data_IF_915254335475
#
_entry.id   IF_915254335475
#
_cell.length_a   1.000
_cell.length_b   1.000
_cell.length_c   1.000
_cell.angle_alpha   90.00
_cell.angle_beta   90.00
_cell.angle_gamma   90.00
#
_symmetry.space_group_name_H-M   'P 1'
#
loop_
_entity.id
_entity.type
_entity.pdbx_description
1 polymer ?
#
# COMPACT_ATOMS: atom_id res chain seq x y z
N UNK A 1 -3.32 -11.40 12.84
CA UNK A 1 -3.77 -10.12 12.49
C UNK A 1 -5.22 -9.60 12.39
N UNK A 2 -5.52 -8.36 12.79
CA UNK A 2 -6.83 -8.01 12.70
C UNK A 2 -7.01 -7.81 11.12
N UNK A 3 -7.98 -8.39 10.57
CA UNK A 3 -8.13 -7.97 9.66
C UNK A 3 -9.34 -6.66 9.05
N UNK A 4 -10.48 -6.86 9.92
CA UNK A 4 -11.53 -5.91 9.77
C UNK A 4 -11.55 -4.14 8.94
N UNK A 5 -10.36 -3.90 9.08
CA UNK A 5 -9.48 -2.63 8.15
C UNK A 5 -9.28 -3.13 6.87
N UNK A 6 -9.13 -4.44 6.69
CA UNK A 6 -8.60 -4.82 5.38
C UNK A 6 -10.02 -5.41 4.22
N UNK A 7 -11.47 -5.51 4.73
CA UNK A 7 -12.38 -6.09 3.94
C UNK A 7 -12.82 -5.09 3.02
N UNK A 8 -13.19 -5.62 2.03
CA UNK A 8 -13.81 -4.64 0.77
C UNK A 8 -12.57 -3.45 0.19
N UNK A 9 -11.43 -3.88 0.59
CA UNK A 9 -10.32 -2.86 -0.09
C UNK A 9 -10.54 -2.57 -1.85
N UNK A 10 -10.37 -1.13 -2.19
CA UNK A 10 -10.12 -1.18 -3.55
C UNK A 10 -9.38 -2.06 -4.24
N UNK A 11 -7.88 -1.93 -3.87
CA UNK A 11 -7.02 -2.77 -3.91
C UNK A 11 -6.12 -3.31 -3.14
N UNK A 12 -5.90 -4.49 -3.38
CA UNK A 12 -4.84 -4.84 -1.94
C UNK A 12 -3.75 -6.08 -2.79
N UNK A 13 -2.30 -5.12 -2.32
CA UNK A 13 -1.40 -6.08 -2.23
C UNK A 13 -0.59 -6.79 -1.97
N UNK A 14 -0.44 -8.14 -2.81
CA UNK A 14 -0.49 -9.55 -1.75
C UNK A 14 1.34 -9.31 -2.25
N UNK A 15 1.73 -9.57 -1.01
CA UNK A 15 3.56 -9.89 -1.18
C UNK A 15 4.58 -11.07 0.02
N UNK A 16 5.30 -11.64 -0.13
CA UNK A 16 5.82 -12.07 1.21
C UNK A 16 5.16 -13.50 1.47
N UNK A 17 4.64 -14.27 0.46
CA UNK A 17 4.09 -15.86 0.83
C UNK A 17 5.82 -16.45 0.88
N UNK A 18 5.21 -17.65 1.65
CA UNK A 18 6.38 -18.24 2.08
C UNK A 18 7.04 -19.51 1.05
N UNK A 19 8.10 -19.07 0.82
CA UNK A 19 8.68 -19.86 -0.59
C UNK A 19 9.00 -21.28 -0.58
N UNK A 20 8.74 -22.08 0.67
CA UNK A 20 8.70 -23.42 0.59
C UNK A 20 6.87 -24.00 1.26
N UNK A 21 6.28 -23.67 0.12
CA UNK A 21 4.93 -23.63 0.57
C UNK A 21 4.47 -25.28 1.01
N UNK A 22 5.48 -26.44 0.60
CA UNK A 22 5.57 -27.51 0.97
C UNK A 22 5.72 -28.04 2.76
N UNK A 23 6.80 -27.07 3.09
CA UNK A 23 7.05 -27.37 4.24
C UNK A 23 6.38 -26.77 5.45
N UNK A 24 6.12 -27.51 6.19
CA UNK A 24 5.19 -26.95 7.53
C UNK A 24 5.91 -27.07 8.51
N UNK A 25 5.95 -25.59 9.09
CA UNK A 25 7.02 -24.74 9.92
C UNK A 25 7.29 -25.52 11.17
N UNK A 26 6.38 -26.36 12.19
CA UNK A 26 5.92 -27.03 13.24
C UNK A 26 7.15 -28.18 12.74
N UNK A 27 6.96 -28.99 11.42
CA UNK A 27 7.44 -30.17 11.40
C UNK A 27 8.83 -29.65 11.08
N UNK A 28 9.40 -28.64 10.32
CA UNK A 28 10.50 -28.48 10.54
C UNK A 28 11.15 -28.53 11.73
N UNK A 29 10.57 -27.27 12.51
CA UNK A 29 10.83 -27.14 13.92
C UNK A 29 10.99 -28.69 14.60
N UNK A 30 10.24 -29.50 14.49
CA UNK A 30 10.28 -30.85 14.78
C UNK A 30 12.10 -31.86 14.23
N UNK A 31 11.68 -31.67 13.10
CA UNK A 31 13.12 -32.05 12.34
C UNK A 31 14.21 -31.27 12.52
N UNK A 32 14.56 -30.09 13.01
CA UNK A 32 15.63 -29.24 13.54
C UNK A 32 16.12 -29.89 14.58
N UNK A 33 14.80 -30.07 15.65
CA UNK A 33 15.50 -30.34 17.23
C UNK A 33 15.84 -31.92 17.00
N UNK A 34 15.09 -33.29 16.37
CA UNK A 34 15.27 -34.41 16.10
C UNK A 34 17.03 -34.47 15.65
N UNK A 35 17.63 -33.39 14.58
CA UNK A 35 18.65 -33.79 14.41
C UNK A 35 19.61 -33.03 15.16
N UNK A 36 19.38 -32.08 16.14
CA UNK A 36 20.40 -31.25 16.76
C UNK A 36 20.44 -32.51 17.66
N UNK A 37 19.45 -33.08 18.75
CA UNK A 37 19.79 -34.03 19.59
C UNK A 37 20.75 -35.34 18.95
N UNK A 38 20.12 -35.73 18.26
CA UNK A 38 20.64 -36.99 17.36
C UNK A 38 22.54 -36.44 17.46
N UNK A 39 22.93 -35.15 16.66
CA UNK A 39 24.29 -34.52 16.32
C UNK A 39 24.96 -34.93 17.80
N UNK A 40 24.44 -34.29 18.80
CA UNK A 40 25.53 -33.60 20.26
C UNK A 40 25.12 -34.93 20.97
N UNK A 41 24.04 -35.96 20.94
CA UNK A 41 24.26 -37.27 21.58
C UNK A 41 25.33 -38.10 20.23
N UNK A 42 25.60 -38.21 19.41
CA UNK A 42 26.96 -38.65 18.73
C UNK A 42 28.02 -37.66 18.85
N UNK A 43 28.04 -36.94 19.81
CA UNK A 43 29.67 -36.15 20.03
C UNK A 43 29.84 -35.00 18.84
N UNK A 44 28.94 -35.17 18.26
CA UNK A 44 29.42 -34.20 17.30
C UNK A 44 28.87 -32.35 17.67
N UNK A 45 29.47 -31.36 16.74
CA UNK A 45 28.92 -30.19 16.98
C UNK A 45 27.92 -30.00 16.17
N UNK A 46 26.77 -28.96 16.33
CA UNK A 46 25.82 -28.55 15.94
C UNK A 46 26.08 -26.34 14.96
N UNK A 47 26.15 -26.65 13.81
CA UNK A 47 25.96 -25.23 13.20
C UNK A 47 25.02 -24.81 12.31
N UNK A 48 24.56 -23.35 13.19
CA UNK A 48 23.29 -23.22 12.55
C UNK A 48 23.31 -21.65 11.96
N UNK A 49 23.40 -21.82 11.01
CA UNK A 49 23.65 -20.19 9.91
C UNK A 49 22.56 -19.72 9.98
N UNK A 50 22.33 -18.51 10.46
CA UNK A 50 21.21 -17.89 11.04
C UNK A 50 20.90 -15.93 11.38
N UNK A 51 19.93 -15.64 11.30
CA UNK A 51 19.79 -13.71 11.08
C UNK A 51 19.87 -13.53 12.65
N UNK A 52 20.68 -12.32 13.06
CA UNK A 52 20.91 -12.43 14.37
C UNK A 52 19.40 -11.93 15.25
N UNK A 53 18.57 -11.92 14.24
CA UNK A 53 16.71 -11.58 15.32
C UNK A 53 15.75 -12.04 13.82
N UNK A 54 14.83 -12.14 14.74
CA UNK A 54 13.71 -12.78 13.95
C UNK A 54 13.34 -14.58 14.17
N UNK A 55 13.43 -15.32 13.22
CA UNK A 55 13.00 -17.02 13.54
C UNK A 55 14.04 -17.31 14.33
N UNK A 56 15.38 -17.24 14.47
CA UNK A 56 15.94 -17.36 15.94
C UNK A 56 15.27 -17.32 17.69
N UNK A 57 14.54 -16.54 17.52
CA UNK A 57 13.77 -16.57 18.55
C UNK A 57 12.55 -17.58 18.93
N UNK A 58 12.04 -17.99 17.82
CA UNK A 58 11.13 -19.31 17.96
C UNK A 58 12.02 -20.11 18.15
N UNK A 59 12.98 -20.55 17.52
CA UNK A 59 13.84 -21.35 17.47
C UNK A 59 14.72 -21.88 19.33
N UNK A 60 15.12 -20.39 19.62
CA UNK A 60 15.59 -20.20 21.08
C UNK A 60 14.53 -20.75 22.27
N UNK A 61 12.93 -20.62 22.08
CA UNK A 61 11.81 -20.77 22.57
C UNK A 61 11.52 -22.41 22.42
N UNK A 62 11.55 -23.04 21.18
CA UNK A 62 11.49 -24.45 21.27
C UNK A 62 12.43 -25.13 21.78
N UNK A 63 13.77 -24.41 21.44
CA UNK A 63 14.63 -25.43 22.45
C UNK A 63 14.87 -25.19 23.96
N UNK A 64 14.24 -23.88 24.34
CA UNK A 64 14.21 -24.04 25.99
C UNK A 64 12.78 -25.26 26.76
N UNK A 65 12.21 -25.39 25.68
CA UNK A 65 11.48 -26.78 25.42
C UNK A 65 11.51 -28.23 25.87
N UNK A 66 12.53 -27.85 24.90
CA UNK A 66 13.41 -29.31 23.99
C UNK A 66 14.76 -30.12 24.82
N UNK A 67 15.28 -29.20 25.69
CA UNK A 67 16.73 -29.51 26.12
C UNK A 67 16.20 -30.02 27.22
N UNK A 68 15.23 -29.84 28.15
CA UNK A 68 15.47 -30.31 29.46
C UNK A 68 14.53 -32.06 29.18
N UNK A 69 13.51 -31.94 28.24
CA UNK A 69 13.13 -33.40 27.72
C UNK A 69 13.99 -34.34 26.56
N UNK A 70 14.98 -33.90 26.10
CA UNK A 70 16.43 -34.44 25.40
C UNK A 70 17.29 -34.74 26.15
N UNK A 71 17.29 -34.36 27.68
CA UNK A 71 18.86 -34.73 27.96
C UNK A 71 19.73 -34.16 27.52
N UNK A 72 19.95 -32.83 27.07
CA UNK A 72 20.67 -31.97 27.12
C UNK A 72 21.35 -30.95 27.50
N UNK A 73 20.82 -30.79 28.81
CA UNK A 73 21.43 -29.87 29.92
C UNK A 73 22.46 -29.38 29.87
N UNK A 74 23.79 -30.23 29.72
CA UNK A 74 25.07 -30.19 29.94
C UNK A 74 25.79 -29.38 28.59
N UNK A 75 24.94 -29.36 27.41
CA UNK A 75 25.04 -28.79 26.15
C UNK A 75 25.05 -27.58 26.20
N UNK A 76 25.97 -26.42 25.90
CA UNK A 76 26.83 -25.05 25.79
C UNK A 76 25.66 -24.89 24.21
N UNK A 77 25.05 -23.57 24.56
CA UNK A 77 24.64 -23.18 22.90
C UNK A 77 24.89 -21.48 22.97
N UNK A 78 25.36 -21.13 21.77
CA UNK A 78 26.27 -20.33 21.86
C UNK A 78 25.89 -19.40 20.83
N UNK A 79 25.26 -18.18 20.83
CA UNK A 79 24.57 -17.41 20.14
C UNK A 79 25.86 -16.18 19.45
N UNK A 80 26.44 -16.10 18.40
CA UNK A 80 27.51 -15.13 18.28
C UNK A 80 27.17 -14.48 16.84
N UNK A 81 27.37 -12.94 17.43
CA UNK A 81 26.96 -11.70 16.33
C UNK A 81 26.92 -10.23 16.95
N UNK A 82 27.51 -9.39 16.23
CA UNK A 82 28.18 -8.35 16.82
C UNK A 82 26.95 -7.54 17.49
N UNK A 83 25.66 -8.09 17.22
CA UNK A 83 24.42 -7.37 17.73
C UNK A 83 23.72 -8.59 18.43
N UNK A 84 24.18 -9.54 18.64
CA UNK A 84 24.05 -10.29 19.67
C UNK A 84 22.93 -10.23 21.16
N UNK A 85 23.88 -9.47 22.04
CA UNK A 85 23.47 -8.57 22.93
C UNK A 85 22.36 -7.96 22.72
N UNK A 86 22.17 -7.00 22.18
CA UNK A 86 21.35 -6.03 21.57
C UNK A 86 20.27 -6.68 21.21
N UNK A 87 20.18 -7.54 20.29
CA UNK A 87 19.44 -8.14 19.52
C UNK A 87 18.33 -9.09 20.81
N UNK A 88 18.80 -9.89 21.70
CA UNK A 88 18.11 -10.49 22.77
C UNK A 88 17.33 -8.88 23.84
N UNK A 89 18.36 -8.39 24.04
CA UNK A 89 17.87 -7.35 25.19
C UNK A 89 16.55 -6.60 24.63
N UNK A 90 16.25 -5.89 22.92
CA UNK A 90 15.58 -5.36 22.64
C UNK A 90 13.87 -6.34 22.09
N UNK A 91 14.49 -8.00 22.06
CA UNK A 91 13.09 -8.75 22.02
C UNK A 91 12.56 -9.25 23.27
N UNK A 92 13.35 -8.26 24.66
CA UNK A 92 12.59 -8.16 25.85
C UNK A 92 12.01 -6.74 25.79
N UNK A 93 12.38 -6.16 25.47
CA UNK A 93 11.54 -4.27 25.70
C UNK A 93 10.46 -4.69 24.99
N UNK A 94 10.36 -4.64 23.57
CA UNK A 94 9.50 -4.37 22.28
C UNK A 94 8.64 -5.48 22.64
N UNK A 95 8.07 -5.51 23.83
CA UNK A 95 7.05 -6.84 24.49
C UNK A 95 5.42 -6.18 24.14
N UNK A 96 5.18 -4.61 23.46
CA UNK A 96 3.78 -4.27 23.11
C UNK A 96 3.63 -4.66 21.57
N UNK A 97 4.62 -5.45 20.78
CA UNK A 97 4.19 -5.85 19.33
C UNK A 97 4.14 -7.68 19.50
N UNK A 98 4.11 -7.65 20.77
CA UNK A 98 4.15 -9.36 21.07
C UNK A 98 2.37 -9.70 20.69
N UNK A 99 2.22 -11.41 20.98
CA UNK A 99 0.78 -11.35 21.20
C UNK A 99 0.89 -11.64 22.49
N UNK A 100 -0.95 -11.23 23.05
CA UNK A 100 -1.58 -10.78 24.29
C UNK A 100 -0.72 -11.54 25.94
N UNK A 101 -0.40 -13.12 25.26
CA UNK A 101 0.25 -13.74 26.63
C UNK A 101 1.37 -13.64 26.74
N UNK A 102 2.43 -12.96 25.68
CA UNK A 102 4.15 -12.35 26.17
C UNK A 102 3.00 -10.90 26.36
N UNK A 103 2.66 -10.41 26.16
CA UNK A 103 2.52 -8.86 26.25
C UNK A 103 1.95 -8.69 28.55
N UNK A 104 1.18 -9.98 28.59
CA UNK A 104 1.03 -10.12 30.05
C UNK A 104 2.28 -9.88 30.57
N UNK A 105 2.92 -11.33 30.29
CA UNK A 105 4.09 -11.26 31.35
C UNK A 105 4.81 -10.18 31.85
N UNK A 106 4.86 -8.80 31.07
CA UNK A 106 5.48 -7.37 31.38
C UNK A 106 4.81 -7.37 32.37
N UNK A 107 3.84 -7.15 32.81
CA UNK A 107 2.95 -6.83 33.78
C UNK A 107 2.90 -7.15 34.89
N UNK A 108 4.00 -8.86 34.86
CA UNK A 108 4.32 -9.59 36.39
C UNK A 108 5.68 -9.31 36.26
N UNK A 109 6.48 -8.70 35.90
CA UNK A 109 7.93 -8.54 35.41
C UNK A 109 8.55 -9.75 35.01
N UNK A 110 7.99 -10.15 34.30
CA UNK A 110 8.35 -11.13 33.86
C UNK A 110 8.95 -11.06 32.22
N UNK A 111 9.94 -12.14 31.70
CA UNK A 111 10.62 -11.77 30.42
C UNK A 111 9.65 -12.38 29.83
N UNK A 112 9.03 -11.46 28.21
CA UNK A 112 8.12 -12.08 27.41
C UNK A 112 9.02 -13.49 26.89
N UNK A 113 10.23 -13.49 26.66
CA UNK A 113 10.97 -14.43 25.49
C UNK A 113 11.54 -15.11 27.18
N UNK A 114 11.64 -16.84 26.90
CA UNK A 114 12.01 -17.79 28.13
C UNK A 114 13.92 -17.78 27.84
N UNK A 115 14.19 -17.49 26.70
CA UNK A 115 15.89 -17.15 26.46
C UNK A 115 16.48 -16.12 27.54
N UNK A 116 15.67 -15.31 28.06
CA UNK A 116 16.43 -14.86 29.34
C UNK A 116 16.61 -15.34 30.75
N UNK A 117 15.91 -16.75 30.79
CA UNK A 117 16.12 -17.82 31.78
C UNK A 117 17.47 -18.28 31.10
N UNK A 118 17.50 -18.76 30.05
CA UNK A 118 18.70 -19.66 29.03
C UNK A 118 19.97 -18.80 29.62
N UNK A 119 20.32 -17.69 29.12
CA UNK A 119 21.06 -17.06 29.37
C UNK A 119 21.50 -16.78 31.08
N UNK A 120 20.86 -16.52 32.01
CA UNK A 120 20.94 -16.53 33.33
C UNK A 120 21.38 -17.27 33.96
N UNK A 121 21.04 -18.82 33.65
CA UNK A 121 21.41 -20.07 33.98
C UNK A 121 22.45 -20.69 33.27
N UNK A 122 23.21 -20.00 32.27
CA UNK A 122 24.46 -20.21 31.51
C UNK A 122 24.03 -20.96 30.51
N UNK A 123 23.33 -21.93 30.06
CA UNK A 123 22.73 -22.62 29.33
C UNK A 123 23.41 -22.24 27.92
N UNK A 124 22.21 -20.56 27.51
CA UNK A 124 22.88 -19.78 26.21
C UNK A 124 23.50 -18.76 26.58
N UNK A 125 24.95 -18.60 26.62
CA UNK A 125 26.00 -17.87 26.02
C UNK A 125 25.98 -16.58 25.07
N UNK A 126 26.04 -15.85 24.92
CA UNK A 126 26.21 -14.97 23.46
C UNK A 126 27.72 -13.85 23.37
N UNK A 127 28.21 -14.05 22.62
CA UNK A 127 29.35 -13.08 21.77
C UNK A 127 28.94 -11.92 20.83
N UNK A 128 29.73 -11.22 20.69
CA UNK A 128 30.06 -10.36 19.69
C UNK A 128 30.46 -11.03 18.42
N UNK A 129 31.51 -11.62 19.03
CA UNK A 129 32.55 -12.40 17.91
C UNK A 129 32.82 -13.75 18.45
N UNK A 130 33.82 -14.81 17.54
CA UNK A 130 35.08 -15.72 17.79
C UNK A 130 35.88 -15.43 18.77
N UNK A 131 36.72 -14.39 18.04
CA UNK A 131 37.72 -13.54 19.02
C UNK A 131 37.71 -12.84 20.12
N UNK A 132 38.41 -13.56 21.21
CA UNK A 132 38.01 -12.61 22.78
C UNK A 132 37.39 -13.90 23.44
N UNK A 133 36.32 -13.62 24.37
CA UNK A 133 36.33 -14.13 25.71
C UNK A 133 36.20 -15.45 24.99
N UNK A 134 34.51 -15.31 23.80
CA UNK A 134 34.10 -16.95 23.20
C UNK A 134 35.50 -18.00 23.45
N UNK A 135 37.06 -17.85 22.95
CA UNK A 135 37.61 -18.60 23.33
C UNK A 135 38.19 -19.34 24.35
N UNK A 136 37.57 -18.79 25.61
CA UNK A 136 37.91 -19.11 26.84
C UNK A 136 36.60 -19.91 27.28
N UNK A 137 35.73 -19.84 26.55
CA UNK A 137 34.46 -20.79 27.28
C UNK A 137 33.90 -21.70 26.49
N UNK A 138 34.51 -21.69 24.97
CA UNK A 138 34.44 -22.62 24.20
C UNK A 138 34.59 -24.16 24.20
N UNK A 139 33.18 -25.14 24.53
CA UNK A 139 33.45 -26.14 24.63
C UNK A 139 32.52 -27.20 23.70
N UNK A 140 32.87 -27.89 23.49
CA UNK A 140 31.88 -29.21 22.41
C UNK A 140 31.89 -30.65 23.12
N UNK A 141 30.71 -30.94 22.95
CA UNK A 141 29.75 -31.15 22.10
C UNK A 141 28.98 -29.36 22.26
N UNK A 142 28.62 -28.46 20.86
CA UNK A 142 27.94 -27.60 21.38
C UNK A 142 27.34 -27.38 20.03
N UNK A 143 25.88 -26.46 20.28
CA UNK A 143 25.44 -25.75 18.92
C UNK A 143 25.64 -24.45 19.43
N UNK A 144 26.32 -23.70 17.97
CA UNK A 144 26.44 -22.62 17.41
C UNK A 144 25.29 -21.97 16.54
N UNK A 145 24.66 -20.68 16.91
CA UNK A 145 23.58 -20.08 16.52
C UNK A 145 25.01 -18.57 15.75
N UNK A 146 25.21 -18.56 14.34
CA UNK A 146 25.83 -17.70 13.71
C UNK A 146 25.65 -17.36 12.30
N UNK A 147 25.70 -16.25 12.52
CA UNK A 147 25.37 -15.92 10.91
C UNK A 147 26.74 -15.75 10.23
N UNK A 148 26.61 -15.60 8.63
CA UNK A 148 24.92 -15.35 7.76
C UNK A 148 24.48 -16.82 7.06
N UNK A 149 23.12 -16.66 6.76
CA UNK A 149 23.09 -18.07 6.27
C UNK A 149 23.41 -18.19 5.06
N UNK A 150 24.11 -16.96 4.15
CA UNK A 150 24.64 -17.25 2.75
C UNK A 150 25.86 -17.94 2.76
N UNK A 151 26.08 -18.39 4.06
CA UNK A 151 27.78 -18.38 4.46
C UNK A 151 28.85 -17.48 3.63
N UNK A 152 28.91 -16.44 3.20
CA UNK A 152 29.28 -15.56 2.27
C UNK A 152 30.06 -14.47 3.18
N UNK A 153 29.36 -14.17 4.67
CA UNK A 153 30.12 -13.73 5.66
C UNK A 153 29.75 -13.59 7.26
N UNK A 154 30.15 -13.33 8.03
CA UNK A 154 29.85 -13.50 9.58
C UNK A 154 30.73 -14.66 10.14
N UNK A 155 30.80 -15.53 11.18
CA UNK A 155 31.88 -15.79 11.75
C UNK A 155 31.26 -17.57 11.79
N UNK A 156 29.97 -17.63 11.09
CA UNK A 156 29.85 -18.77 10.01
C UNK A 156 30.83 -19.71 9.52
N UNK A 157 31.62 -18.65 8.20
CA UNK A 157 32.34 -18.75 7.90
C UNK A 157 34.03 -19.59 8.50
N UNK A 158 34.13 -19.22 9.61
CA UNK A 158 35.17 -20.00 10.29
C UNK A 158 34.81 -21.02 11.20
N UNK A 159 33.61 -21.32 11.37
CA UNK A 159 33.30 -22.70 11.51
C UNK A 159 32.74 -24.00 10.48
N UNK A 160 32.50 -23.24 9.46
CA UNK A 160 32.61 -23.97 8.55
C UNK A 160 34.06 -24.56 8.08
N UNK A 161 35.01 -23.38 8.12
CA UNK A 161 36.63 -24.40 8.32
C UNK A 161 36.91 -25.08 8.97
N UNK A 162 36.63 -25.28 10.20
CA UNK A 162 36.81 -25.65 11.31
C UNK A 162 35.92 -27.32 11.51
N UNK A 163 35.01 -27.28 10.95
CA UNK A 163 34.19 -28.00 11.61
C UNK A 163 33.62 -29.48 10.13
N UNK A 164 33.94 -28.38 8.95
CA UNK A 164 33.57 -29.07 7.65
C UNK A 164 34.11 -30.75 7.30
N UNK A 165 35.17 -30.83 7.93
CA UNK A 165 35.77 -32.31 7.71
C UNK A 165 35.67 -33.42 8.66
N UNK A 166 34.51 -33.06 9.46
CA UNK A 166 34.42 -34.21 10.36
C UNK A 166 32.40 -34.30 10.35
N UNK A 167 32.42 -36.26 10.10
CA UNK A 167 30.87 -36.14 9.62
C UNK A 167 30.51 -36.64 11.01
N UNK A 168 31.01 -36.00 11.87
CA UNK A 168 30.21 -35.67 13.72
C UNK A 168 29.35 -34.90 13.85
N UNK A 169 29.96 -33.40 12.43
CA UNK A 169 29.59 -32.41 12.86
C UNK A 169 28.11 -32.48 12.16
N UNK A 170 27.23 -31.32 12.61
CA UNK A 170 26.01 -31.25 11.28
C UNK A 170 25.82 -29.56 11.24
N UNK A 171 25.85 -29.23 9.56
CA UNK A 171 25.25 -27.98 9.83
C UNK A 171 23.38 -28.27 9.48
N UNK A 172 22.74 -27.59 10.05
CA UNK A 172 21.18 -27.20 10.01
C UNK A 172 20.80 -26.15 9.44
N UNK A 173 20.38 -25.62 8.27
CA UNK A 173 19.95 -24.81 7.66
C UNK A 173 18.65 -24.40 8.02
N UNK A 174 18.06 -22.64 8.68
CA UNK A 174 16.77 -22.93 9.03
C UNK A 174 15.70 -21.73 8.11
N UNK A 175 16.73 -20.61 7.38
CA UNK A 175 16.11 -19.81 6.84
C UNK A 175 16.02 -20.15 5.01
N UNK A 176 14.51 -19.83 4.39
CA UNK A 176 13.98 -20.15 2.89
C UNK A 176 14.80 -19.16 2.06
N UNK A 177 15.27 -18.21 2.40
CA UNK A 177 15.73 -17.06 1.89
C UNK A 177 17.15 -17.42 0.42
N UNK A 178 17.71 -18.36 1.16
CA UNK A 178 19.01 -18.95 0.76
C UNK A 178 18.70 -20.44 0.36
N UNK A 179 19.56 -20.82 -1.38
CA UNK A 179 19.70 -22.09 -1.66
C UNK A 179 21.15 -22.49 -0.73
N UNK A 180 20.59 -23.61 0.08
CA UNK A 180 21.76 -23.90 1.17
C UNK A 180 22.74 -24.75 0.11
N UNK A 181 21.98 -25.71 -0.61
CA UNK A 181 22.89 -25.84 -1.83
C UNK A 181 24.17 -24.97 -2.23
N UNK A 182 23.52 -23.66 -2.94
CA UNK A 182 24.55 -22.71 -3.36
C UNK A 182 25.52 -21.86 -2.31
N UNK A 183 25.15 -22.08 -1.08
CA UNK A 183 25.71 -21.75 -0.12
C UNK A 183 26.94 -22.57 0.28
N UNK A 184 26.65 -23.81 0.20
CA UNK A 184 27.48 -24.78 0.36
C UNK A 184 28.66 -24.95 -0.69
N UNK A 185 28.22 -25.18 -1.65
CA UNK A 185 28.74 -25.13 -3.04
C UNK A 185 30.84 -25.07 -2.80
N UNK A 186 31.23 -23.32 -2.09
CA UNK A 186 32.44 -23.39 -2.10
C UNK A 186 33.24 -24.37 -0.96
N UNK A 187 32.26 -24.84 0.07
CA UNK A 187 32.87 -25.92 0.96
C UNK A 187 33.45 -27.07 0.58
N UNK A 188 32.64 -27.43 -0.76
CA UNK A 188 32.90 -28.94 -0.86
C UNK A 188 34.63 -29.02 -1.00
N UNK A 189 35.27 -30.72 -1.38
CA UNK A 189 34.14 -31.69 -0.60
C UNK A 189 33.90 -31.53 1.45
N UNK A 190 32.83 -31.73 1.12
CA UNK A 190 31.98 -31.45 2.49
C UNK A 190 31.61 -32.78 3.23
N UNK A 191 32.19 -33.07 4.64
CA UNK A 191 32.24 -34.32 5.55
C UNK A 191 31.06 -34.03 6.45
N UNK A 192 31.04 -32.68 6.90
CA UNK A 192 29.86 -32.43 7.87
C UNK A 192 28.44 -32.80 7.25
N UNK A 193 27.90 -33.16 7.89
CA UNK A 193 26.34 -33.93 8.08
C UNK A 193 25.23 -32.06 7.20
N UNK A 194 24.72 -32.34 6.16
CA UNK A 194 23.92 -30.83 5.80
C UNK A 194 22.42 -31.33 6.24
N UNK A 195 21.43 -30.35 6.94
CA UNK A 195 20.22 -30.51 6.89
C UNK A 195 19.66 -29.35 6.66
N UNK A 196 18.57 -29.25 5.80
CA UNK A 196 17.41 -28.25 5.54
C UNK A 196 16.18 -28.29 6.03
N UNK A 197 16.06 -27.88 7.45
CA UNK A 197 14.50 -27.83 8.26
C UNK A 197 14.37 -26.40 7.73
N UNK A 198 13.86 -25.69 6.26
CA UNK A 198 13.19 -24.57 6.40
C UNK A 198 11.93 -24.10 7.17
N UNK A 199 12.40 -22.70 8.27
CA UNK A 199 11.11 -22.46 8.94
C UNK A 199 10.59 -21.04 8.90
N UNK A 200 9.50 -21.04 7.98
CA UNK A 200 9.07 -19.97 6.95
C UNK A 200 7.49 -19.77 7.82
N UNK A 201 7.54 -18.34 8.49
CA UNK A 201 6.26 -18.11 9.23
C UNK A 201 5.09 -17.17 8.16
N UNK A 202 5.95 -17.40 7.31
CA UNK A 202 4.94 -16.08 5.95
C UNK A 202 3.92 -17.18 5.55
N UNK A 203 2.63 -16.67 5.40
CA UNK A 203 1.45 -17.05 4.69
C UNK A 203 1.41 -17.83 3.84
N UNK A 204 0.98 -19.24 4.33
CA UNK A 204 1.01 -20.43 2.54
C UNK A 204 -0.18 -19.93 1.42
N UNK A 205 -0.15 -20.58 0.50
CA UNK A 205 -1.24 -20.28 -0.88
C UNK A 205 -2.40 -20.52 -0.16
N UNK A 206 -3.00 -21.91 1.00
CA UNK A 206 -3.84 -22.37 1.37
C UNK A 206 -4.28 -21.20 2.31
N UNK A 207 -3.77 -20.89 3.54
CA UNK A 207 -4.24 -19.26 4.17
C UNK A 207 -4.80 -18.49 3.61
N UNK A 208 -4.16 -18.01 2.34
CA UNK A 208 -4.04 -16.48 1.56
C UNK A 208 -5.25 -16.89 0.62
N UNK A 209 -5.72 -17.64 -0.06
CA UNK A 209 -6.53 -18.11 -0.48
C UNK A 209 -8.19 -18.47 0.44
N UNK A 210 -7.75 -18.28 1.58
CA UNK A 210 -8.78 -18.50 2.49
C UNK A 210 -9.33 -17.11 3.00
N UNK A 211 -7.85 -15.69 3.02
CA UNK A 211 -8.27 -14.84 3.29
C UNK A 211 -8.36 -13.83 2.36
N UNK A 212 -8.71 -13.91 1.26
CA UNK A 212 -8.87 -13.11 -0.05
C UNK A 212 -10.48 -13.61 -0.06
N UNK A 213 -10.52 -14.64 0.00
CA UNK A 213 -12.62 -14.93 0.29
C UNK A 213 -13.26 -14.59 0.92
N UNK A 214 -12.55 -14.38 2.70
CA UNK A 214 -13.14 -13.52 3.85
C UNK A 214 -12.89 -12.01 3.09
N UNK A 215 -11.70 -11.21 3.04
CA UNK A 215 -11.54 -9.98 2.32
C UNK A 215 -12.44 -9.53 1.59
N UNK A 216 -12.59 -10.12 0.87
CA UNK A 216 -13.29 -9.76 -0.79
C UNK A 216 -12.84 -8.73 -1.34
N UNK A 217 -11.47 -8.53 -1.23
CA UNK A 217 -11.02 -6.93 -2.11
C UNK A 217 -11.36 -7.36 -3.85
N UNK A 218 -11.93 -5.89 -4.27
CA UNK A 218 -12.57 -5.52 -5.44
C UNK A 218 -10.95 -5.45 -6.44
N UNK A 219 -9.98 -5.44 -6.49
CA UNK A 219 -8.62 -5.73 -6.92
C UNK A 219 -7.54 -6.29 -6.56
N UNK A 220 -6.97 -7.53 -7.04
CA UNK A 220 -5.72 -8.25 -5.92
C UNK A 220 -4.71 -7.92 -7.00
N UNK A 221 -3.42 -7.49 -6.95
CA UNK A 221 -2.18 -7.09 -6.90
C UNK A 221 -1.24 -7.85 -6.68
N UNK A 222 -0.55 -8.68 -7.48
CA UNK A 222 1.02 -10.03 -6.70
C UNK A 222 1.51 -10.12 -7.95
N UNK A 223 2.99 -10.59 -6.98
CA UNK A 223 4.25 -11.15 -7.96
C UNK A 223 3.56 -11.98 -8.94
N UNK A 224 3.91 -12.15 -10.21
CA UNK A 224 3.82 -13.23 -11.39
C UNK A 224 3.54 -15.18 -11.44
N UNK A 225 4.83 -14.50 -10.14
CA UNK A 225 5.05 -15.91 -9.59
C UNK A 225 4.24 -16.95 -8.43
N UNK A 226 3.13 -15.90 -8.14
CA UNK A 226 2.18 -16.54 -7.11
C UNK A 226 0.76 -17.38 -8.00
N UNK A 227 0.73 -16.97 -9.21
CA UNK A 227 -0.43 -16.93 -10.42
C UNK A 227 -0.20 -18.22 -11.03
N UNK A 228 0.75 -18.79 -11.11
CA UNK A 228 0.97 -20.51 -11.60
C UNK A 228 1.82 -21.20 -10.48
N UNK A 229 1.81 -22.72 -11.08
CA UNK A 229 2.28 -23.46 -9.65
C UNK A 229 3.72 -23.43 -10.28
N UNK A 230 4.76 -23.94 -9.10
CA UNK A 230 5.80 -23.95 -8.96
C UNK A 230 6.62 -24.60 -10.38
N UNK A 231 7.48 -23.94 -10.95
CA UNK A 231 8.30 -24.70 -12.02
C UNK A 231 8.16 -26.31 -11.96
N UNK A 232 8.96 -26.75 -11.02
CA UNK A 232 8.95 -28.49 -10.28
C UNK A 232 7.69 -28.93 -9.97
N UNK A 233 6.84 -28.60 -9.85
CA UNK A 233 5.82 -29.33 -8.89
C UNK A 233 4.19 -28.68 -10.31
N UNK A 234 4.61 -28.40 -11.70
CA UNK A 234 3.46 -28.18 -12.52
C UNK A 234 1.89 -28.24 -11.72
N UNK A 235 1.90 -29.87 -11.49
CA UNK A 235 0.83 -30.54 -10.99
C UNK A 235 0.12 -30.21 -9.99
N UNK A 236 0.89 -28.85 -8.88
CA UNK A 236 0.25 -28.48 -7.17
C UNK A 236 -0.43 -26.91 -8.01
N UNK A 237 -0.95 -27.49 -8.51
CA UNK A 237 -2.68 -26.35 -8.46
C UNK A 237 -2.98 -25.90 -7.24
N UNK A 238 -2.55 -26.44 -5.99
CA UNK A 238 -2.90 -25.67 -4.47
C UNK A 238 -1.62 -24.51 -3.91
N UNK A 239 -0.49 -24.51 -4.89
CA UNK A 239 0.53 -23.97 -4.30
C UNK A 239 0.74 -22.73 -5.81
N UNK A 240 -0.83 -22.21 -6.07
CA UNK A 240 -0.72 -20.52 -6.15
C UNK A 240 -2.20 -20.25 -6.15
N UNK A 241 -2.42 -18.99 -6.57
CA UNK A 241 -3.55 -18.46 -5.77
C UNK A 241 -4.68 -18.46 -6.80
N UNK A 242 -5.75 -18.82 -6.40
CA UNK A 242 -6.86 -19.30 -6.99
C UNK A 242 -7.89 -18.04 -6.46
N UNK A 243 -8.09 -17.04 -7.65
CA UNK A 243 -8.68 -15.77 -7.21
C UNK A 243 -10.05 -15.85 -8.14
N UNK A 244 -11.48 -15.36 -7.73
CA UNK A 244 -12.12 -14.76 -8.47
C UNK A 244 -12.31 -13.15 -9.24
N UNK A 245 -11.60 -12.29 -8.11
CA UNK A 245 -11.54 -11.19 -7.82
C UNK A 245 -10.34 -10.93 -9.60
N UNK A 246 -10.59 -9.67 -9.89
CA UNK A 246 -9.78 -9.17 -11.05
C UNK A 246 -7.97 -9.21 -10.86
N UNK A 247 -7.43 -9.83 -10.88
CA UNK A 247 -5.87 -9.98 -10.95
C UNK A 247 -4.59 -9.34 -11.73
N UNK A 248 -4.07 -8.63 -11.29
CA UNK A 248 -2.85 -7.71 -11.61
C UNK A 248 -1.47 -8.00 -11.42
N UNK A 249 -0.96 -9.24 -12.17
CA UNK A 249 0.25 -9.70 -11.46
C UNK A 249 1.61 -8.64 -12.39
N UNK A 250 2.42 -8.52 -11.36
CA UNK A 250 3.69 -7.95 -11.35
C UNK A 250 5.18 -8.65 -11.76
N UNK A 251 5.79 -8.06 -12.06
CA UNK A 251 7.21 -8.29 -12.79
C UNK A 251 7.99 -7.72 -11.94
N UNK A 252 9.55 -7.50 -11.73
CA UNK A 252 10.65 -7.00 -12.18
C UNK A 252 10.30 -5.49 -12.86
N UNK A 253 10.25 -4.34 -12.05
CA UNK A 253 10.30 -3.32 -13.30
C UNK A 253 9.09 -3.18 -14.18
N UNK A 254 8.31 -3.57 -14.28
CA UNK A 254 6.68 -3.28 -14.53
C UNK A 254 5.76 -2.25 -13.74
N UNK A 255 5.47 -1.59 -14.47
CA UNK A 255 4.42 -0.13 -14.25
C UNK A 255 3.06 -0.81 -14.25
N UNK A 256 2.13 -0.70 -13.10
CA UNK A 256 1.29 -0.93 -13.68
C UNK A 256 0.14 0.35 -12.99
N UNK A 257 -0.84 0.25 -13.45
CA UNK A 257 -1.98 1.58 -12.90
C UNK A 257 -2.99 0.90 -12.10
N UNK A 258 -2.74 1.10 -11.19
CA UNK A 258 -3.80 0.54 -9.90
C UNK A 258 -5.53 1.12 -10.06
N UNK A 259 -6.22 0.44 -10.91
CA UNK A 259 -7.72 1.00 -10.41
C UNK A 259 -8.35 1.27 -9.46
N UNK A 260 -7.78 2.22 -8.46
CA UNK A 260 -9.02 2.88 -7.27
C UNK A 260 -9.93 4.16 -7.79
N UNK A 261 -11.14 3.62 -6.91
CA UNK A 261 -12.08 4.97 -7.46
C UNK A 261 -12.23 5.90 -6.64
N UNK A 262 -11.63 6.88 -6.93
CA UNK A 262 -11.99 7.74 -6.05
C UNK A 262 -12.92 9.44 -6.51
N UNK A 263 -14.49 9.05 -5.55
CA UNK A 263 -15.40 9.97 -5.74
C UNK A 263 -15.17 11.49 -5.57
N UNK A 264 -14.48 11.55 -4.78
CA UNK A 264 -14.02 12.95 -4.57
C UNK A 264 -12.43 13.35 -4.09
N UNK A 265 -11.91 14.30 -4.70
CA UNK A 265 -10.72 14.92 -4.62
C UNK A 265 -10.28 16.10 -3.53
N UNK A 266 -9.57 15.66 -2.29
CA UNK A 266 -9.25 17.56 -1.81
C UNK A 266 -8.54 17.79 -2.38
N UNK A 267 -9.63 19.58 -2.90
CA UNK A 267 -8.93 20.36 -3.47
C UNK A 267 -8.38 21.53 -2.47
N UNK A 268 -6.82 22.08 -2.10
CA UNK A 268 -7.06 23.08 -1.26
C UNK A 268 -7.06 24.35 -2.26
N UNK A 269 -7.85 25.15 -1.89
CA UNK A 269 -8.58 26.65 -2.35
C UNK A 269 -7.69 27.74 -1.47
N UNK A 270 -6.35 28.30 -2.43
CA UNK A 270 -5.45 29.60 -2.00
C UNK A 270 -6.41 30.51 -1.72
N UNK A 271 -5.97 31.26 -0.03
CA UNK A 271 -6.61 32.28 0.57
C UNK A 271 -7.05 33.61 -0.24
N UNK A 272 -6.04 33.99 -1.19
CA UNK A 272 -6.40 34.83 -2.29
C UNK A 272 -7.30 34.82 -3.13
N UNK A 273 -7.65 33.24 -3.82
CA UNK A 273 -8.83 33.15 -4.03
C UNK A 273 -9.98 33.11 -3.98
N UNK A 274 -9.93 32.35 -2.28
CA UNK A 274 -10.65 32.27 -1.42
C UNK A 274 -11.71 33.56 -1.07
N UNK A 275 -10.87 34.75 -0.82
CA UNK A 275 -11.05 35.94 -0.36
C UNK A 275 -12.13 36.78 -2.03
N UNK A 276 -12.01 36.33 -2.82
CA UNK A 276 -12.32 36.66 -4.09
C UNK A 276 -13.97 36.27 -4.28
N UNK A 277 -14.17 35.39 -3.97
CA UNK A 277 -15.21 34.68 -3.76
C UNK A 277 -16.52 35.37 -3.52
N UNK A 278 -17.78 35.36 -3.64
CA UNK A 278 -18.84 36.22 -3.33
C UNK A 278 -20.08 35.28 -3.42
N UNK A 279 -19.95 34.04 -2.06
CA UNK A 279 -20.96 32.82 -2.23
C UNK A 279 -22.61 33.99 -2.54
N UNK A 280 -23.07 33.18 -3.04
CA UNK A 280 -25.00 33.79 -2.68
C UNK A 280 -25.98 32.96 -2.43
N UNK A 281 -26.48 33.19 -1.20
CA UNK A 281 -27.32 32.15 -0.79
C UNK A 281 -27.93 31.83 -1.80
N UNK A 282 -28.61 30.55 -1.98
CA UNK A 282 -29.69 30.30 -2.90
C UNK A 282 -31.07 29.20 -2.33
N UNK A 283 -30.34 28.82 -0.64
CA UNK A 283 -30.99 28.31 0.37
C UNK A 283 -30.74 28.59 1.33
N UNK A 284 -31.27 28.42 2.77
CA UNK A 284 -30.99 28.25 3.99
C UNK A 284 -30.27 27.92 4.28
N UNK A 285 -28.99 28.29 4.54
CA UNK A 285 -28.01 27.38 4.92
C UNK A 285 -26.94 26.54 3.91
N UNK A 286 -27.24 26.92 2.56
CA UNK A 286 -26.58 26.50 1.05
C UNK A 286 -26.39 27.70 0.49
N UNK A 287 -25.34 28.00 0.36
CA UNK A 287 -24.46 29.40 -0.43
C UNK A 287 -23.84 28.61 -1.38
N UNK A 288 -23.47 29.57 -2.87
CA UNK A 288 -22.69 29.07 -4.27
C UNK A 288 -22.45 30.23 -4.47
N UNK A 289 -21.01 29.85 -5.52
CA UNK A 289 -20.13 30.99 -5.71
C UNK A 289 -19.53 30.40 -6.72
N UNK A 290 -19.35 31.13 -8.24
CA UNK A 290 -18.82 30.51 -9.56
C UNK A 290 -17.33 30.84 -9.10
N UNK A 291 -16.17 29.53 -9.23
CA UNK A 291 -14.68 29.94 -8.94
C UNK A 291 -14.57 29.64 -10.52
N UNK A 292 -13.56 30.65 -10.69
CA UNK A 292 -12.72 30.69 -11.91
C UNK A 292 -11.47 31.03 -11.75
N UNK A 293 -10.44 29.45 -11.83
CA UNK A 293 -9.53 29.44 -11.41
C UNK A 293 -8.32 28.39 -12.05
N UNK A 294 -6.70 28.24 -11.72
CA UNK A 294 -5.95 27.30 -12.17
C UNK A 294 -6.01 26.45 -11.33
N UNK A 295 -5.86 25.20 -11.80
CA UNK A 295 -5.32 23.78 -11.09
C UNK A 295 -4.39 23.87 -10.98
N UNK A 296 -3.62 23.53 -10.08
CA UNK A 296 -2.19 23.33 -10.10
C UNK A 296 -2.00 22.36 -9.07
N UNK A 297 -1.58 20.68 -9.87
CA UNK A 297 -1.79 19.82 -9.19
C UNK A 297 -0.39 18.95 -8.69
N UNK A 298 -0.03 18.93 -8.13
CA UNK A 298 2.14 18.21 -7.73
C UNK A 298 1.55 17.55 -6.54
N UNK A 299 2.52 16.21 -6.63
CA UNK A 299 2.25 15.23 -5.39
C UNK A 299 0.55 14.99 -5.41
N UNK A 300 -0.06 14.52 -5.81
CA UNK A 300 -1.47 14.41 -5.43
C UNK A 300 -1.90 15.54 -4.50
N UNK A 301 -1.88 16.28 -4.53
CA UNK A 301 -1.85 17.85 -3.90
C UNK A 301 -2.20 18.79 -4.55
N UNK A 302 -3.48 18.73 -4.85
CA UNK A 302 -4.27 19.79 -5.50
C UNK A 302 -4.59 21.22 -5.06
N UNK A 303 -4.55 21.89 -5.46
CA UNK A 303 -4.04 23.35 -5.26
C UNK A 303 -4.81 24.70 -5.98
N UNK A 304 -5.95 25.19 -5.77
CA UNK A 304 -6.62 26.04 -6.76
C UNK A 304 -5.99 27.71 -6.66
N UNK A 305 -5.60 28.39 -7.73
CA UNK A 305 -4.84 29.21 -7.63
C UNK A 305 -5.80 30.32 -8.31
N UNK A 306 -5.45 31.66 -7.92
CA UNK A 306 -6.04 32.82 -8.66
C UNK A 306 -5.61 32.73 -10.57
N UNK A 307 -6.82 33.09 -11.43
CA UNK A 307 -5.75 33.04 -12.85
C UNK A 307 -4.87 34.18 -13.30
N UNK A 308 -4.06 33.49 -13.70
CA UNK A 308 -2.35 34.98 -13.72
C UNK A 308 -2.83 35.78 -14.76
N UNK A 309 -3.35 37.19 -13.91
CA UNK A 309 -3.33 38.13 -15.18
C UNK A 309 -1.88 38.25 -15.75
N UNK A 310 -2.74 38.14 -16.73
CA UNK A 310 -1.83 38.32 -17.88
C UNK A 310 -1.35 40.05 -18.01
N UNK A 311 -0.05 40.00 -18.08
CA UNK A 311 0.46 41.77 -17.96
C UNK A 311 0.95 42.24 -19.25
N UNK A 312 0.39 43.10 -19.93
CA UNK A 312 0.24 43.21 -21.15
C UNK A 312 1.47 44.70 -20.84
N UNK A 313 2.13 43.80 -21.88
CA UNK A 313 3.80 44.59 -21.45
C UNK A 313 3.47 46.21 -22.42
N UNK A 314 4.16 47.31 -21.55
CA UNK A 314 3.65 48.44 -22.42
C UNK A 314 4.17 48.41 -23.66
N UNK A 315 3.33 49.09 -24.63
CA UNK A 315 3.24 49.39 -25.72
C UNK A 315 4.39 50.15 -26.01
N UNK A 316 5.74 49.35 -26.86
CA UNK A 316 6.87 49.89 -27.06
C UNK A 316 6.80 50.34 -29.01
N UNK A 317 6.55 51.06 -29.45
CA UNK A 317 6.53 51.07 -31.33
C UNK A 317 8.04 50.48 -31.09
N UNK A 318 7.46 49.90 -32.47
CA UNK A 318 7.86 48.79 -33.72
C UNK A 318 9.00 47.80 -33.28
N UNK A 319 8.14 46.78 -33.48
CA UNK A 319 8.54 45.88 -35.03
C UNK A 319 7.36 44.72 -35.57
N UNK A 320 7.03 44.49 -36.53
CA UNK A 320 6.10 43.56 -36.96
C UNK A 320 6.76 41.93 -36.80
N UNK A 321 6.30 41.30 -35.66
CA UNK A 321 6.14 39.57 -35.53
C UNK A 321 5.09 39.22 -35.19
N UNK A 322 4.77 37.93 -36.48
CA UNK A 322 3.87 37.55 -36.65
C UNK A 322 2.80 37.41 -35.21
N UNK A 323 1.71 37.75 -35.32
CA UNK A 323 0.66 37.36 -33.63
C UNK A 323 0.45 36.37 -33.78
N UNK A 324 0.79 35.36 -33.09
CA UNK A 324 0.08 34.49 -32.68
C UNK A 324 -1.38 34.76 -31.91
N UNK A 325 -3.04 34.51 -32.26
CA UNK A 325 -3.89 34.85 -31.34
C UNK A 325 -3.07 34.65 -30.35
N UNK A 326 -2.83 35.67 -29.45
CA UNK A 326 -2.94 35.58 -27.06
C UNK A 326 -4.85 35.09 -27.48
N UNK A 327 -5.38 34.21 -27.15
CA UNK A 327 -6.63 34.27 -26.21
C UNK A 327 -6.95 34.71 -25.18
N UNK A 328 -7.54 35.87 -25.87
CA UNK A 328 -7.43 36.97 -24.59
C UNK A 328 -8.55 36.17 -23.48
N UNK A 329 -7.96 35.66 -22.54
CA UNK A 329 -9.33 35.21 -21.57
C UNK A 329 -10.29 36.50 -20.94
N UNK A 330 -11.13 36.74 -21.51
CA UNK A 330 -12.41 37.53 -21.42
C UNK A 330 -12.65 37.06 -19.74
N UNK A 331 -12.89 38.21 -18.82
CA UNK A 331 -13.03 38.18 -17.78
C UNK A 331 -14.66 37.30 -17.80
N UNK A 332 -14.76 35.61 -17.31
CA UNK A 332 -15.87 34.94 -17.29
C UNK A 332 -17.35 35.77 -17.45
N UNK A 333 -18.25 35.44 -18.26
CA UNK A 333 -19.38 35.68 -18.26
C UNK A 333 -20.03 35.28 -16.58
N UNK A 334 -20.57 35.63 -16.18
CA UNK A 334 -21.41 35.65 -15.00
C UNK A 334 -22.63 34.48 -15.29
N UNK A 335 -22.50 33.48 -14.41
CA UNK A 335 -23.01 32.42 -14.60
C UNK A 335 -24.35 33.38 -14.16
N UNK A 336 -25.85 32.25 -15.43
CA UNK A 336 -27.32 32.81 -14.90
C UNK A 336 -28.08 31.51 -14.51
N UNK A 337 -28.74 32.15 -13.34
CA UNK A 337 -29.44 31.01 -12.37
C UNK A 337 -30.69 31.51 -12.41
N UNK A 338 -31.57 31.08 -12.23
CA UNK A 338 -32.86 31.53 -12.23
C UNK A 338 -33.88 30.34 -12.98
N UNK A 339 -35.54 30.25 -12.71
CA UNK A 339 -36.49 30.15 -13.66
C UNK A 339 -37.51 31.04 -14.14
N UNK A 340 -37.67 30.86 -15.34
CA UNK A 340 -38.49 31.94 -15.92
C UNK A 340 -40.39 31.93 -16.17
N UNK A 341 -40.73 32.39 -14.95
CA UNK A 341 -42.51 32.35 -14.70
C UNK A 341 -42.82 32.42 -15.87
N UNK A 342 -43.59 31.48 -16.98
CA UNK A 342 -43.99 31.74 -18.56
C UNK A 342 -45.03 32.96 -18.29
N UNK A 343 -46.16 32.48 -17.29
CA UNK A 343 -46.82 33.82 -17.43
C UNK A 343 -46.66 35.50 -17.00
N UNK A 344 -45.64 35.52 -16.24
CA UNK A 344 -44.96 36.87 -15.83
C UNK A 344 -44.15 37.39 -17.20
N UNK A 345 -43.43 36.31 -17.94
CA UNK A 345 -42.61 36.85 -18.64
C UNK A 345 -43.22 36.87 -19.90
N UNK A 346 -44.75 36.59 -20.39
CA UNK A 346 -45.59 36.65 -21.13
C UNK A 346 -45.97 37.81 -20.82
N UNK A 347 -46.72 38.55 -19.81
CA UNK A 347 -46.99 40.03 -18.79
C UNK A 347 -46.18 40.82 -19.51
N UNK A 348 -44.52 40.70 -19.63
CA UNK A 348 -43.43 41.53 -19.29
C UNK A 348 -43.72 41.65 -21.37
N UNK A 349 -43.69 40.90 -22.13
CA UNK A 349 -43.38 40.99 -24.00
C UNK A 349 -45.03 41.29 -24.00
N UNK A 350 -46.13 41.67 -23.65
CA UNK A 350 -46.97 41.97 -23.83
C UNK A 350 -46.81 44.02 -23.83
N UNK A 351 -45.95 44.03 -22.30
CA UNK A 351 -45.95 45.49 -22.00
C UNK A 351 -45.00 46.01 -23.18
N UNK A 352 -43.87 45.38 -23.09
CA UNK A 352 -42.61 46.05 -23.84
C UNK A 352 -43.31 45.74 -25.86
N UNK A 353 -44.42 45.89 -26.10
CA UNK A 353 -45.09 46.07 -27.40
C UNK A 353 -44.99 44.22 -27.93
N UNK A 354 -44.31 43.11 -27.40
CA UNK A 354 -45.06 42.21 -27.97
C UNK A 354 -46.17 41.59 -27.90
N UNK A 355 -47.32 41.79 -28.79
CA UNK A 355 -48.50 41.49 -28.13
C UNK A 355 -48.77 39.94 -28.84
N UNK A 356 -48.53 39.23 -30.45
CA UNK A 356 -49.06 38.82 -30.74
C UNK A 356 -47.91 36.93 -30.59
N UNK A 357 -48.57 36.83 -29.19
CA UNK A 357 -47.70 35.54 -28.60
C UNK A 357 -48.49 33.92 -28.55
N UNK A 358 -48.11 33.59 -29.76
CA UNK A 358 -49.09 31.70 -29.08
C UNK A 358 -47.96 31.37 -28.22
N UNK A 359 -48.90 30.47 -27.36
CA UNK A 359 -48.19 29.77 -26.13
C UNK A 359 -48.53 28.13 -26.78
N UNK A 360 -47.74 27.30 -26.62
CA UNK A 360 -47.73 26.21 -26.77
C UNK A 360 -47.18 25.09 -25.48
N UNK A 361 -47.77 24.32 -24.53
CA UNK A 361 -47.48 23.44 -23.71
C UNK A 361 -46.88 22.01 -24.45
N UNK A 362 -45.37 22.34 -24.04
CA UNK A 362 -45.16 20.37 -23.75
C UNK A 362 -44.68 19.60 -23.13
N UNK A 363 -44.74 18.44 -23.03
CA UNK A 363 -44.27 17.24 -21.76
C UNK A 363 -42.83 17.82 -21.29
N UNK A 364 -42.08 18.95 -21.74
CA UNK A 364 -41.08 19.50 -20.51
C UNK A 364 -40.96 20.89 -20.64
N UNK A 365 -41.79 21.51 -21.20
CA UNK A 365 -42.08 23.11 -20.96
C UNK A 365 -43.05 24.00 -21.85
N UNK A 366 -42.44 25.07 -21.88
CA UNK A 366 -43.51 26.01 -22.71
C UNK A 366 -42.57 26.38 -23.72
N UNK A 367 -43.36 26.79 -25.03
CA UNK A 367 -42.74 26.80 -26.47
C UNK A 367 -43.78 28.34 -26.77
N UNK A 368 -43.00 29.45 -26.94
CA UNK A 368 -43.80 30.74 -27.44
C UNK A 368 -42.85 31.22 -28.88
N UNK A 369 -44.10 31.19 -29.82
CA UNK A 369 -43.87 31.29 -30.90
C UNK A 369 -44.51 33.50 -31.25
N UNK A 370 -43.70 34.04 -31.58
CA UNK A 370 -43.76 35.64 -32.06
C UNK A 370 -44.30 35.54 -33.34
N UNK A 371 -45.51 35.43 -33.58
CA UNK A 371 -46.05 34.96 -35.17
C UNK A 371 -45.26 36.41 -36.30
N UNK A 372 -45.58 37.34 -35.44
CA UNK A 372 -44.96 38.93 -36.53
C UNK A 372 -43.51 39.02 -36.88
N UNK A 373 -42.84 38.09 -35.84
CA UNK A 373 -41.28 38.36 -36.03
C UNK A 373 -40.63 36.94 -36.27
N UNK A 374 -40.91 35.97 -36.36
CA UNK A 374 -40.68 34.16 -36.73
C UNK A 374 -39.93 34.29 -35.41
N UNK A 375 -40.26 34.37 -34.60
CA UNK A 375 -39.16 34.22 -33.37
C UNK A 375 -39.88 32.68 -32.41
N UNK A 376 -38.96 31.98 -32.31
CA UNK A 376 -39.79 31.03 -31.06
C UNK A 376 -38.69 30.87 -29.80
N UNK A 377 -39.28 31.23 -28.76
CA UNK A 377 -38.33 30.61 -27.55
C UNK A 377 -39.32 29.54 -26.97
N UNK A 378 -38.06 28.67 -26.83
CA UNK A 378 -38.72 27.37 -25.78
C UNK A 378 -37.92 27.73 -24.34
N UNK A 379 -38.73 27.33 -23.50
CA UNK A 379 -38.60 27.35 -21.92
C UNK A 379 -38.98 26.06 -21.46
N UNK A 380 -37.75 25.61 -20.90
CA UNK A 380 -37.76 23.96 -20.45
C UNK A 380 -37.11 23.79 -18.96
N UNK A 381 -37.25 23.27 -18.48
CA UNK A 381 -36.96 23.36 -16.95
C UNK A 381 -35.31 23.78 -16.06
N UNK A 382 -34.44 22.82 -17.52
CA UNK A 382 -33.29 23.59 -17.17
C UNK A 382 -32.76 23.62 -18.55
N UNK A 383 -33.31 24.61 -19.55
CA UNK A 383 -32.96 24.94 -20.43
C UNK A 383 -34.08 26.33 -21.00
N UNK A 384 -33.45 27.46 -21.49
CA UNK A 384 -33.94 28.30 -22.54
C UNK A 384 -33.51 28.30 -23.93
N UNK A 385 -33.72 28.21 -24.78
CA UNK A 385 -33.53 28.63 -26.30
C UNK A 385 -34.35 29.55 -26.97
N UNK A 386 -33.68 30.61 -27.47
CA UNK A 386 -34.32 31.73 -28.33
C UNK A 386 -33.65 31.24 -29.78
N UNK A 387 -34.63 31.22 -30.67
CA UNK A 387 -34.61 31.12 -32.63
C UNK A 387 -34.89 32.53 -32.96
N UNK A 388 -34.24 33.17 -33.55
CA UNK A 388 -34.59 34.36 -34.17
C UNK A 388 -33.97 34.31 -35.42
N UNK A 389 -34.61 35.05 -36.59
CA UNK A 389 -33.69 35.47 -37.44
C UNK A 389 -33.33 37.05 -37.68
N UNK A 390 -32.38 37.42 -38.74
CA UNK A 390 -31.19 38.40 -38.29
C UNK A 390 -31.52 39.34 -38.11
N UNK A 391 -32.68 39.94 -37.06
CA UNK A 391 -33.71 41.24 -36.11
C UNK A 391 -32.80 41.29 -35.05
N UNK A 392 -31.07 41.86 -35.16
CA UNK A 392 -30.53 41.87 -34.25
C UNK A 392 -30.71 42.73 -32.80
N UNK A 393 -31.75 44.06 -32.81
CA UNK A 393 -32.74 44.66 -32.18
C UNK A 393 -33.82 44.09 -31.12
N UNK A 394 -34.41 42.82 -32.04
CA UNK A 394 -35.50 42.16 -31.16
C UNK A 394 -34.54 41.19 -30.52
N UNK A 395 -33.26 40.79 -30.93
CA UNK A 395 -32.62 39.68 -30.28
C UNK A 395 -32.37 40.17 -28.79
N UNK A 396 -31.74 41.97 -28.85
CA UNK A 396 -31.02 42.55 -28.01
C UNK A 396 -32.07 42.78 -26.72
N UNK A 397 -33.11 43.02 -27.34
CA UNK A 397 -34.54 43.26 -26.61
C UNK A 397 -35.00 42.22 -25.46
N UNK A 398 -35.07 41.13 -26.51
CA UNK A 398 -35.14 39.35 -25.69
C UNK A 398 -34.20 39.16 -25.03
N UNK A 399 -33.15 39.48 -25.41
CA UNK A 399 -31.99 38.88 -24.25
C UNK A 399 -32.15 39.48 -22.92
N UNK A 400 -32.37 41.13 -23.53
CA UNK A 400 -32.40 42.19 -21.72
C UNK A 400 -33.92 41.63 -20.88
N UNK A 401 -35.31 41.34 -22.22
CA UNK A 401 -36.26 40.93 -20.80
C UNK A 401 -36.08 39.41 -20.11
N UNK A 402 -35.48 38.58 -20.91
CA UNK A 402 -34.84 37.44 -20.29
C UNK A 402 -33.81 37.31 -19.06
N UNK A 403 -32.85 38.53 -19.43
CA UNK A 403 -32.05 38.38 -18.20
C UNK A 403 -32.74 39.50 -16.78
N UNK A 404 -34.00 39.54 -17.02
CA UNK A 404 -34.19 40.40 -15.87
C UNK A 404 -35.14 38.83 -14.96
N UNK A 405 -35.20 37.96 -15.28
CA UNK A 405 -36.14 36.73 -14.50
C UNK A 405 -34.46 35.90 -13.89
N UNK A 406 -33.60 36.29 -14.40
CA UNK A 406 -32.35 35.67 -14.05
C UNK A 406 -31.37 36.33 -13.17
N UNK A 407 -30.62 35.29 -12.14
CA UNK A 407 -29.83 36.27 -11.07
C UNK A 407 -28.63 35.57 -12.06
N UNK A 408 -27.76 36.87 -11.76
CA UNK A 408 -26.17 36.75 -11.62
C UNK A 408 -25.12 36.05 -10.87
N UNK A 409 -25.00 35.01 -11.00
CA UNK A 409 -23.85 33.77 -9.51
C UNK A 409 -22.33 34.52 -10.13
#
# INVERSE_FOLDING_TARGET
MEQSSLKNSDVLILTGLTQIPTANPDGMLGEFCSNLAMTIRSGGNVLVPCYPSGVVYDLLECLYQFIDSASLNSTPFYFISPVANSSLEFSQIFAEWLCQSKQSKVYLPEPPFPHAELIQTNKLKHYSSVYGDFSNDFKQPCVVFTGHPSLRFGDVVHFMELWGKSSLNTIIFTEPDFSYVDALAPFQPLAMKCVYCPIDTRLNFIQVNKLLKELQPLHLVCPEQYTQPPPSQVHRSDLMLDVQMPLMAYKRCSVLTLPFRRSFERIEILPQLADSLMPIEMKPGVSVATISATLHSKDNKHVLQPPLKTMVPPLSKKRKRVIEESTELKAPKPLLSGTIPVELFLATLHKNGITEVKMEDTSEGHILHLQEEDTLIQLEDDSTHIICDNNESLRSTLRDLVLRFLQKL
#
